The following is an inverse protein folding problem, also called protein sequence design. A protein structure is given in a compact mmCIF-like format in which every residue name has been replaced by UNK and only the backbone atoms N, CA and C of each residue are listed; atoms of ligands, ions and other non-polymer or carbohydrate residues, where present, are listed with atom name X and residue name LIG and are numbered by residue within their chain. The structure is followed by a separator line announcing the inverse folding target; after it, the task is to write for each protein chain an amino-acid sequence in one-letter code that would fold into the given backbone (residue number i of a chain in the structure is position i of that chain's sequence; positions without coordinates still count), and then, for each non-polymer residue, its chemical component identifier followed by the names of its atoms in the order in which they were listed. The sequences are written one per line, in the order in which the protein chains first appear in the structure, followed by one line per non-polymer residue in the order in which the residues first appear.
data_IF_229596899983
#
_entry.id   IF_229596899983
#
_cell.length_a   1.000
_cell.length_b   1.000
_cell.length_c   1.000
_cell.angle_alpha   90.00
_cell.angle_beta   90.00
_cell.angle_gamma   90.00
#
_symmetry.space_group_name_H-M   'P 1'
#
loop_
_entity.id
_entity.type
_entity.pdbx_description
1 polymer ?
#
# COMPACT_ATOMS: atom_id res chain seq x y z
N UNK A 1 -8.92 -17.52 7.22
CA UNK A 1 -9.04 -16.83 8.95
C UNK A 1 -10.15 -17.29 9.33
N UNK A 2 -10.23 -17.09 10.46
CA UNK A 2 -11.24 -18.07 11.30
C UNK A 2 -12.02 -16.54 11.80
N UNK A 3 -13.02 -16.02 11.90
CA UNK A 3 -13.81 -15.20 12.55
C UNK A 3 -14.92 -15.61 13.58
N UNK A 4 -15.41 -14.83 14.37
CA UNK A 4 -17.14 -14.88 15.06
C UNK A 4 -17.55 -13.64 14.20
N UNK A 5 -18.84 -13.77 13.63
CA UNK A 5 -19.85 -12.87 12.70
C UNK A 5 -20.30 -12.35 14.07
N UNK A 6 -21.69 -11.37 13.36
CA UNK A 6 -22.02 -9.97 14.94
C UNK A 6 -23.33 -11.25 15.78
N UNK A 7 -23.79 -12.45 14.73
CA UNK A 7 -25.17 -12.93 15.28
C UNK A 7 -24.49 -14.32 15.87
N UNK A 8 -22.96 -14.54 15.92
CA UNK A 8 -21.98 -15.21 16.98
C UNK A 8 -21.49 -16.76 16.25
N UNK A 9 -22.15 -16.77 15.30
CA UNK A 9 -21.70 -18.04 14.22
C UNK A 9 -19.76 -18.03 13.79
N UNK A 10 -19.23 -19.69 13.54
CA UNK A 10 -18.01 -19.39 13.59
C UNK A 10 -17.96 -18.85 11.31
N UNK A 11 -17.03 -18.35 11.43
CA UNK A 11 -17.41 -17.70 10.06
C UNK A 11 -15.88 -17.89 9.55
N UNK A 12 -15.28 -18.46 7.86
CA UNK A 12 -13.84 -18.45 7.47
C UNK A 12 -13.74 -17.67 6.35
N UNK A 13 -12.78 -16.72 6.55
CA UNK A 13 -12.23 -15.75 5.39
C UNK A 13 -11.43 -16.88 4.32
N UNK A 14 -11.51 -17.20 3.68
CA UNK A 14 -10.51 -17.52 2.34
C UNK A 14 -10.18 -16.68 1.04
N UNK A 15 -8.62 -16.95 0.75
CA UNK A 15 -8.33 -15.88 -0.25
C UNK A 15 -7.58 -16.74 -0.82
N UNK A 16 -7.44 -16.65 -2.44
CA UNK A 16 -6.47 -17.28 -2.67
C UNK A 16 -5.56 -15.85 -3.45
N UNK A 17 -3.75 -16.18 -3.10
CA UNK A 17 -3.12 -15.41 -3.99
C UNK A 17 -1.86 -16.45 -4.39
N UNK A 18 -1.88 -16.79 -5.79
CA UNK A 18 -0.54 -17.10 -5.82
C UNK A 18 0.91 -16.25 -5.36
N UNK A 19 1.14 -14.93 -5.80
CA UNK A 19 2.03 -14.24 -5.10
C UNK A 19 1.15 -13.19 -4.11
N UNK A 20 2.35 -12.51 -3.12
CA UNK A 20 1.89 -11.73 -2.56
C UNK A 20 2.80 -11.22 -1.45
N UNK A 21 3.04 -10.01 -1.32
CA UNK A 21 4.03 -9.18 -0.01
C UNK A 21 2.86 -9.10 0.91
N UNK A 22 3.42 -9.64 1.89
CA UNK A 22 3.10 -9.53 3.06
C UNK A 22 3.60 -8.45 3.97
N UNK A 23 3.16 -7.44 4.95
CA UNK A 23 3.40 -6.03 5.09
C UNK A 23 3.62 -6.40 6.64
N UNK A 24 4.93 -6.30 6.98
CA UNK A 24 5.42 -6.34 8.69
C UNK A 24 5.56 -5.26 8.98
N UNK A 25 5.73 -4.06 8.24
CA UNK A 25 5.89 -2.68 9.34
C UNK A 25 5.26 -1.48 7.99
N UNK A 26 4.96 -0.75 8.20
CA UNK A 26 5.05 0.56 7.96
C UNK A 26 5.20 1.69 8.35
N UNK A 27 6.32 2.37 8.04
CA UNK A 27 7.19 2.95 9.03
C UNK A 27 7.01 4.77 8.16
N UNK A 28 6.38 5.29 8.51
CA UNK A 28 6.12 6.94 7.74
C UNK A 28 7.44 8.21 8.41
N UNK A 29 8.23 8.50 7.50
CA UNK A 29 9.60 9.05 7.80
C UNK A 29 8.58 10.81 7.53
N UNK A 30 9.93 11.52 6.95
CA UNK A 30 9.80 12.49 6.53
C UNK A 30 9.62 12.95 5.15
N UNK A 31 10.66 12.35 4.45
CA UNK A 31 10.50 12.24 2.96
C UNK A 31 9.35 11.19 2.10
N UNK A 32 9.28 10.23 2.83
CA UNK A 32 8.54 9.07 2.44
C UNK A 32 8.17 8.14 3.02
N UNK A 33 7.30 6.91 2.68
CA UNK A 33 6.74 5.74 3.33
C UNK A 33 7.84 4.71 3.33
N UNK A 34 7.98 4.11 4.00
CA UNK A 34 8.86 2.79 4.22
C UNK A 34 8.08 1.88 4.54
N UNK A 35 7.68 0.79 3.65
CA UNK A 35 6.98 -0.59 3.86
C UNK A 35 8.23 -1.85 4.54
N UNK A 36 7.94 -2.75 4.77
CA UNK A 36 8.76 -3.41 5.22
C UNK A 36 7.98 -4.86 5.00
N UNK A 37 8.19 -6.01 4.67
CA UNK A 37 7.70 -7.61 4.67
C UNK A 37 8.19 -8.84 3.84
N UNK A 38 7.92 -9.60 3.95
CA UNK A 38 7.99 -10.84 3.14
C UNK A 38 7.37 -11.05 1.63
N UNK A 39 8.06 -11.63 0.63
CA UNK A 39 7.97 -12.07 -0.38
C UNK A 39 6.85 -13.14 0.06
N UNK A 40 5.63 -13.73 -0.53
CA UNK A 40 5.52 -15.56 -0.33
C UNK A 40 4.89 -15.43 -2.35
N UNK A 41 6.27 -16.34 -2.59
CA UNK A 41 5.85 -16.28 -4.09
C UNK A 41 6.28 -17.72 -4.23
N UNK A 42 6.01 -18.29 -5.84
CA UNK A 42 6.40 -19.82 -5.91
C UNK A 42 8.26 -20.00 -6.02
N UNK A 43 8.58 -20.40 -5.76
CA UNK A 43 10.30 -21.54 -5.92
C UNK A 43 10.75 -20.88 -7.07
N UNK A 44 11.47 -20.15 -7.50
CA UNK A 44 12.35 -19.44 -8.85
C UNK A 44 11.73 -18.63 -9.51
N UNK A 45 10.43 -18.17 -8.72
CA UNK A 45 10.35 -16.51 -8.92
C UNK A 45 11.55 -15.46 -9.55
N UNK A 46 11.37 -14.60 -10.50
CA UNK A 46 12.42 -13.48 -10.48
C UNK A 46 11.30 -12.31 -9.73
N UNK A 47 12.51 -11.64 -8.97
CA UNK A 47 12.46 -10.51 -8.18
C UNK A 47 12.69 -9.64 -8.04
N UNK A 48 13.86 -9.26 -9.14
CA UNK A 48 14.60 -8.50 -9.84
C UNK A 48 13.73 -7.58 -10.12
N UNK A 49 14.11 -6.13 -9.97
CA UNK A 49 13.48 -5.16 -11.14
C UNK A 49 11.73 -4.30 -9.96
N UNK A 50 12.06 -5.12 -9.33
CA UNK A 50 10.40 -4.68 -8.44
C UNK A 50 10.33 -3.19 -8.16
N UNK A 51 9.33 -2.67 -8.07
CA UNK A 51 9.09 -1.08 -8.09
C UNK A 51 7.85 -1.26 -7.19
N UNK A 52 7.86 -0.23 -6.31
CA UNK A 52 6.79 -0.09 -5.25
C UNK A 52 5.70 1.16 -6.24
N UNK A 53 4.57 0.65 -6.48
CA UNK A 53 3.61 1.41 -7.72
C UNK A 53 2.72 2.05 -6.74
N UNK A 54 2.50 3.16 -6.80
CA UNK A 54 1.27 4.03 -6.54
C UNK A 54 0.57 4.12 -7.53
N UNK A 55 -0.68 3.34 -7.71
CA UNK A 55 -1.60 3.33 -8.24
C UNK A 55 -2.81 4.08 -8.71
N UNK A 56 -3.05 5.42 -8.92
CA UNK A 56 -4.69 6.12 -9.09
C UNK A 56 -5.72 5.29 -9.07
N UNK A 57 -6.51 5.29 -8.14
CA UNK A 57 -7.93 4.71 -8.03
C UNK A 57 -8.74 5.24 -9.46
N UNK A 58 -9.80 4.25 -9.87
CA UNK A 58 -10.43 4.96 -11.23
C UNK A 58 -11.60 5.75 -10.88
N UNK A 59 -11.13 6.94 -11.21
CA UNK A 59 -11.66 8.38 -11.42
C UNK A 59 -11.04 9.20 -10.69
N UNK A 60 -9.72 9.43 -10.65
CA UNK A 60 -8.61 9.59 -9.48
C UNK A 60 -7.99 10.45 -11.35
N UNK A 61 -7.89 11.56 -11.23
CA UNK A 61 -6.85 12.52 -12.01
C UNK A 61 -5.10 12.31 -12.01
N UNK A 62 -4.92 11.77 -11.10
CA UNK A 62 -3.75 11.28 -10.72
C UNK A 62 -2.80 10.58 -11.82
N UNK A 63 -1.38 10.69 -11.75
CA UNK A 63 -0.62 9.28 -12.79
C UNK A 63 0.14 8.71 -11.95
N UNK A 64 0.03 7.28 -11.90
CA UNK A 64 1.03 6.35 -11.12
C UNK A 64 2.28 6.70 -10.98
N UNK A 65 2.78 7.05 -9.85
CA UNK A 65 4.05 7.13 -8.94
C UNK A 65 5.10 5.50 -8.39
N UNK A 66 6.28 5.56 -9.09
CA UNK A 66 6.92 4.76 -8.81
C UNK A 66 8.45 4.49 -7.77
N UNK A 67 8.30 4.35 -6.65
CA UNK A 67 8.97 3.73 -5.48
C UNK A 67 10.23 3.17 -5.65
N UNK A 68 11.29 2.97 -5.25
CA UNK A 68 12.11 1.81 -5.08
C UNK A 68 11.60 0.79 -4.29
N UNK A 69 12.39 -0.44 -4.28
CA UNK A 69 12.22 -2.00 -4.17
C UNK A 69 13.81 -2.47 -3.47
N UNK A 70 14.04 -3.20 -2.48
CA UNK A 70 15.07 -3.76 -2.51
C UNK A 70 14.68 -5.19 -1.74
N UNK A 71 15.61 -5.90 -2.65
CA UNK A 71 14.74 -7.83 -2.10
C UNK A 71 15.99 -8.17 -1.58
N UNK A 72 16.07 -9.07 -0.21
CA UNK A 72 17.39 -9.99 0.07
C UNK A 72 16.90 -10.88 -0.09
N UNK A 73 18.21 -11.95 0.12
CA UNK A 73 17.80 -13.12 -0.74
C UNK A 73 16.95 -14.20 0.39
N UNK A 74 16.24 -14.16 1.59
CA UNK A 74 15.22 -14.66 2.15
C UNK A 74 13.92 -14.25 1.94
N UNK A 75 13.69 -12.98 0.98
CA UNK A 75 12.79 -12.75 0.44
C UNK A 75 11.86 -11.81 1.19
N UNK A 76 12.82 -11.03 2.36
CA UNK A 76 12.40 -10.09 2.70
C UNK A 76 12.37 -8.71 1.94
N UNK A 77 11.72 -8.09 1.73
CA UNK A 77 11.73 -6.40 1.14
C UNK A 77 11.89 -5.75 1.55
N UNK A 78 12.33 -4.52 1.46
CA UNK A 78 12.09 -3.03 1.55
C UNK A 78 12.07 -2.33 0.61
N UNK A 79 10.47 -1.62 0.47
CA UNK A 79 9.75 -0.62 -0.30
C UNK A 79 9.50 0.74 0.05
N UNK A 80 10.26 1.88 -0.95
CA UNK A 80 10.33 3.39 -0.48
C UNK A 80 9.30 3.82 -1.12
N UNK A 81 8.52 4.97 -0.87
CA UNK A 81 7.87 5.89 -1.97
C UNK A 81 8.15 6.73 -1.44
N UNK A 82 8.59 7.95 -2.54
CA UNK A 82 8.65 9.48 -2.18
C UNK A 82 7.49 10.09 -2.04
N UNK A 83 6.87 10.73 -1.15
CA UNK A 83 5.83 12.11 -0.65
C UNK A 83 5.96 12.43 -1.39
N UNK A 84 6.71 13.33 -2.34
CA UNK A 84 6.92 15.08 -3.09
C UNK A 84 6.33 14.35 -4.50
N UNK A 85 6.53 12.70 -5.18
CA UNK A 85 5.99 12.40 -6.22
C UNK A 85 4.39 12.22 -5.96
N UNK A 86 4.16 11.72 -5.09
CA UNK A 86 2.66 11.67 -5.03
C UNK A 86 2.02 12.75 -5.01
N UNK A 87 2.41 13.49 -4.25
CA UNK A 87 1.57 15.21 -3.86
C UNK A 87 1.66 15.30 -5.06
N UNK A 88 2.59 15.46 -5.94
CA UNK A 88 2.60 16.30 -6.96
C UNK A 88 2.09 15.68 -8.09
N UNK A 89 2.19 14.51 -8.45
CA UNK A 89 0.69 13.62 -9.30
C UNK A 89 -0.22 13.52 -8.37
N UNK A 90 -1.01 14.03 -7.48
CA UNK A 90 -2.43 14.08 -6.85
C UNK A 90 -3.17 15.62 -7.99
N UNK A 91 -4.43 15.19 -8.01
CA UNK A 91 -5.53 16.10 -8.82
C UNK A 91 -5.60 17.45 -8.02
N UNK A 92 -5.37 17.96 -6.31
CA UNK A 92 -5.11 18.67 -5.70
C UNK A 92 -6.75 18.38 -4.83
N UNK A 93 -7.81 17.11 -5.23
CA UNK A 93 -8.90 17.00 -4.74
C UNK A 93 -8.29 15.45 -3.94
N UNK A 94 -9.66 15.21 -3.43
CA UNK A 94 -9.01 13.67 -2.29
C UNK A 94 -8.86 12.31 -3.50
N UNK A 95 -7.43 12.17 -3.16
CA UNK A 95 -7.18 10.73 -4.35
C UNK A 95 -7.06 9.47 -3.74
N UNK A 96 -8.14 8.31 -3.72
CA UNK A 96 -6.70 7.28 -3.28
C UNK A 96 -6.05 6.23 -4.25
N UNK A 97 -5.07 5.81 -3.57
CA UNK A 97 -4.22 5.08 -4.33
C UNK A 97 -4.44 3.73 -3.55
N UNK A 98 -3.90 2.84 -4.93
CA UNK A 98 -3.57 1.32 -4.54
C UNK A 98 -1.62 1.32 -4.37
N UNK A 99 -1.55 0.46 -3.60
CA UNK A 99 0.11 0.08 -3.73
C UNK A 99 0.39 -1.58 -4.30
N UNK A 100 0.92 -1.55 -4.68
CA UNK A 100 1.25 -2.60 -5.45
C UNK A 100 3.20 -2.80 -5.48
N UNK A 101 3.50 -3.59 -5.45
CA UNK A 101 5.19 -3.92 -5.88
C UNK A 101 4.87 -4.48 -7.85
N UNK A 102 4.86 -3.63 -8.43
CA UNK A 102 4.79 -3.63 -9.80
C UNK A 102 6.33 -4.33 -10.51
N UNK A 103 6.37 -4.31 -11.93
CA UNK A 103 7.41 -5.34 -12.41
C UNK A 103 7.41 -4.63 -13.89
N UNK A 104 8.46 -5.54 -14.47
CA UNK A 104 7.79 -4.73 -16.23
C UNK A 104 6.84 -4.88 -16.29
N UNK A 105 6.86 -3.73 -17.30
CA UNK A 105 5.62 -4.02 -18.05
C UNK A 105 4.66 -4.91 -18.60
N UNK A 106 3.31 -5.23 -18.93
CA UNK A 106 2.85 -6.41 -19.07
C UNK A 106 3.24 -7.76 -17.69
N UNK A 107 3.59 -7.45 -17.03
CA UNK A 107 3.71 -9.17 -16.15
C UNK A 107 2.47 -8.19 -14.68
N UNK A 108 1.81 -9.62 -14.00
CA UNK A 108 1.20 -9.15 -12.96
C UNK A 108 1.92 -8.94 -11.92
N UNK A 109 1.24 -7.68 -11.07
CA UNK A 109 1.66 -7.00 -9.90
C UNK A 109 1.41 -7.67 -8.93
N UNK A 110 2.01 -7.57 -7.62
CA UNK A 110 2.42 -8.07 -6.57
C UNK A 110 1.35 -7.31 -5.96
N UNK A 111 0.56 -8.18 -4.89
CA UNK A 111 -0.18 -6.96 -3.24
C UNK A 111 0.12 -6.90 -2.41
N UNK A 112 0.27 -6.13 -2.02
CA UNK A 112 1.15 -5.45 -0.34
C UNK A 112 -0.53 -5.38 0.23
N UNK A 113 0.29 -6.38 0.91
CA UNK A 113 -1.16 -6.58 2.10
C UNK A 113 -0.87 -7.50 3.37
N UNK A 114 -1.29 -7.95 4.29
CA UNK A 114 -1.27 -8.47 5.48
C UNK A 114 -2.19 -9.67 5.66
N UNK A 115 -1.98 -11.11 5.78
CA UNK A 115 -2.81 -11.92 5.48
C UNK A 115 -2.75 -12.88 6.86
N UNK A 116 -1.53 -13.07 7.06
CA UNK A 116 -1.03 -14.07 8.33
C UNK A 116 -1.22 -13.53 9.90
N UNK A 117 -1.63 -12.32 9.61
CA UNK A 117 -2.61 -12.13 11.25
C UNK A 117 -3.81 -12.38 11.33
N UNK A 118 -3.94 -12.40 12.24
CA UNK A 118 -5.80 -12.91 13.26
C UNK A 118 -6.40 -11.96 13.08
N UNK A 119 -6.04 -10.67 11.85
CA UNK A 119 -6.92 -9.69 12.07
C UNK A 119 -7.80 -9.34 11.12
N UNK A 120 -9.01 -9.43 11.25
CA UNK A 120 -10.05 -9.09 10.07
C UNK A 120 -10.22 -7.74 9.32
N UNK A 121 -10.20 -6.61 10.02
CA UNK A 121 -10.79 -5.25 10.06
C UNK A 121 -9.72 -4.73 10.07
N UNK A 122 -8.53 -4.35 9.45
CA UNK A 122 -7.34 -3.58 9.54
C UNK A 122 -7.46 -2.24 9.49
N UNK A 123 -8.38 -1.64 8.70
CA UNK A 123 -8.67 -0.52 8.60
C UNK A 123 -8.63 0.22 9.64
N UNK A 124 -9.47 0.13 10.58
CA UNK A 124 -10.08 0.36 11.96
C UNK A 124 -8.89 -0.06 13.05
N UNK A 125 -7.94 -0.96 13.25
CA UNK A 125 -7.35 -0.99 13.65
C UNK A 125 -5.72 -0.39 13.81
N UNK A 126 -5.31 -0.53 12.56
CA UNK A 126 -3.82 -0.04 12.19
C UNK A 126 -4.04 1.18 11.45
N UNK A 127 -3.76 2.30 12.34
CA UNK A 127 -3.64 4.25 12.35
C UNK A 127 -2.30 4.28 12.11
N UNK A 128 -2.38 5.19 11.10
CA UNK A 128 -0.51 5.79 10.76
C UNK A 128 -0.61 7.14 10.73
N UNK A 129 -0.10 7.48 11.05
CA UNK A 129 -0.09 9.51 11.84
C UNK A 129 -0.22 9.92 10.10
N UNK A 130 -1.21 11.21 10.28
CA UNK A 130 -1.70 12.58 9.02
C UNK A 130 -0.45 12.88 8.89
N UNK A 131 0.39 12.51 7.89
CA UNK A 131 0.97 13.45 7.01
C UNK A 131 1.20 15.03 6.55
N UNK A 132 1.59 15.69 6.71
CA UNK A 132 0.68 17.19 6.08
C UNK A 132 2.16 17.88 5.23
N UNK A 133 1.85 18.64 4.22
CA UNK A 133 2.58 18.85 3.14
C UNK A 133 2.36 20.05 2.18
N UNK A 134 2.78 20.99 1.24
CA UNK A 134 2.63 21.75 0.23
C UNK A 134 2.20 21.32 -1.23
N UNK A 135 1.25 20.80 -1.50
CA UNK A 135 0.88 20.69 -2.93
C UNK A 135 1.77 21.64 -3.64
N UNK A 136 2.27 21.27 -4.86
CA UNK A 136 3.13 22.12 -5.98
C UNK A 136 2.38 23.48 -6.71
N UNK A 137 0.72 23.53 -6.79
CA UNK A 137 -0.07 24.13 -7.45
C UNK A 137 -1.54 24.33 -6.60
N UNK A 138 -1.86 23.65 -5.48
CA UNK A 138 -2.77 23.44 -5.20
C UNK A 138 -2.87 23.84 -3.58
N UNK A 139 -1.65 24.27 -3.13
CA UNK A 139 -1.77 24.64 -1.69
C UNK A 139 -1.58 23.48 -0.64
N UNK A 140 -2.00 23.49 0.63
CA UNK A 140 -1.53 22.81 1.61
C UNK A 140 -2.29 21.41 1.52
N UNK A 141 -2.08 20.20 1.68
CA UNK A 141 -2.83 19.04 1.46
C UNK A 141 -1.96 17.74 2.34
N UNK A 142 -2.84 17.22 2.61
CA UNK A 142 -2.81 16.26 3.91
C UNK A 142 -2.56 14.48 2.92
N UNK A 143 -2.07 13.52 3.85
CA UNK A 143 -2.44 12.35 3.25
C UNK A 143 -1.88 11.35 4.15
N UNK A 144 -2.06 9.91 4.38
CA UNK A 144 -1.53 8.84 4.90
C UNK A 144 -2.13 7.38 4.41
N UNK A 145 -0.91 6.67 4.73
CA UNK A 145 -1.07 5.40 4.66
C UNK A 145 -2.51 4.58 5.53
N UNK A 146 -2.98 3.56 4.62
CA UNK A 146 -4.35 3.17 5.56
C UNK A 146 -4.28 1.69 4.82
N UNK A 147 -5.27 0.94 5.31
CA UNK A 147 -5.38 -0.83 4.99
C UNK A 147 -7.18 -0.52 4.52
N UNK A 148 -7.23 -0.87 3.32
CA UNK A 148 -8.86 -1.48 2.72
C UNK A 148 -9.28 -2.16 3.32
N UNK A 149 -10.75 -2.65 3.30
CA UNK A 149 -11.14 -3.63 3.77
C UNK A 149 -10.87 -4.70 3.52
N UNK A 150 -9.96 -5.11 2.36
CA UNK A 150 -9.62 -6.20 1.98
C UNK A 150 -8.79 -6.19 2.50
N UNK A 151 -7.94 -5.74 3.64
CA UNK A 151 -6.61 -5.81 4.39
C UNK A 151 -5.28 -5.18 3.15
N UNK A 152 -5.62 -4.95 1.88
CA UNK A 152 -4.79 -4.53 0.98
C UNK A 152 -4.38 -2.61 1.63
N UNK A 153 -2.83 -2.89 1.13
CA UNK A 153 -1.87 -1.21 1.46
C UNK A 153 -2.68 -0.69 0.27
N UNK A 154 -2.98 0.99 1.44
CA UNK A 154 -3.59 1.67 0.28
C UNK A 154 -2.80 3.32 0.34
N UNK A 155 -2.58 4.64 0.01
CA UNK A 155 -2.93 5.77 0.45
C UNK A 155 -4.03 6.74 0.27
N UNK A 156 -3.94 7.73 0.83
CA UNK A 156 -4.94 9.02 0.34
C UNK A 156 -4.19 10.37 0.48
N UNK A 157 -4.45 11.22 -0.43
CA UNK A 157 -4.20 12.37 -0.48
C UNK A 157 -5.30 13.30 -0.26
N UNK A 158 -5.12 14.07 0.34
CA UNK A 158 -6.41 14.99 0.31
C UNK A 158 -5.84 16.94 0.61
N UNK A 159 -6.49 17.52 0.43
CA UNK A 159 -6.58 19.13 0.22
C UNK A 159 -6.49 18.94 2.30
N UNK A 160 -5.40 19.53 2.77
CA UNK A 160 -5.31 20.07 4.14
C UNK A 160 -6.39 21.65 4.43
N UNK A 161 -7.45 21.63 4.29
CA UNK A 161 -8.53 22.91 4.69
C UNK A 161 -8.38 22.90 6.01
N UNK A 162 -8.05 24.11 6.59
CA UNK A 162 -7.73 24.79 7.65
C UNK A 162 -9.60 24.49 8.55
#
# INVERSE_FOLDING_TARGET
MPYRTADGHLSVFVRHRVEHAEVHAVLVGQDGWLVRGGLVVPPGTDLSGLRLGAVPRKGSAGSTVSGSVSVGHDGTFEAHLPFAGVVAASSGGHDDWDLWLEREPGMPRIRLARFFDDILERKRIDVYPTQHWHHPTQGPARGRVFFTPGNELSFTVSPDKD
#
